data_IF_664568143820
#
_entry.id   IF_664568143820
#
_cell.length_a   1.000
_cell.length_b   1.000
_cell.length_c   1.000
_cell.angle_alpha   90.00
_cell.angle_beta   90.00
_cell.angle_gamma   90.00
#
_symmetry.space_group_name_H-M   'P 1'
#
loop_
_entity.id
_entity.type
_entity.pdbx_description
1 polymer ?
#
# COMPACT_ATOMS: atom_id res chain seq x y z
N UNK A 1 10.20 18.98 -3.57
CA UNK A 1 9.10 18.18 -4.04
C UNK A 1 9.00 17.13 -4.29
N UNK A 2 7.24 16.38 -3.42
CA UNK A 2 7.44 15.16 -3.72
C UNK A 2 7.30 14.37 -4.58
N UNK A 3 7.93 13.36 -5.15
CA UNK A 3 7.52 12.48 -6.42
C UNK A 3 6.18 12.31 -6.53
N UNK A 4 5.72 12.00 -7.40
CA UNK A 4 4.40 11.08 -7.47
C UNK A 4 4.85 9.78 -6.86
N UNK A 5 3.28 8.71 -6.16
CA UNK A 5 3.93 7.44 -5.62
C UNK A 5 2.39 7.11 -6.26
N UNK A 6 2.52 5.95 -6.74
CA UNK A 6 1.96 4.72 -6.55
C UNK A 6 2.15 3.66 -5.22
N UNK A 7 0.94 3.59 -4.57
CA UNK A 7 1.14 2.66 -3.86
C UNK A 7 0.16 1.36 -3.66
N UNK A 8 0.88 0.06 -4.16
CA UNK A 8 0.25 -1.22 -4.85
C UNK A 8 -0.21 -2.22 -2.76
N UNK A 9 -1.23 -2.24 -2.51
CA UNK A 9 -1.39 -2.97 -1.05
C UNK A 9 -1.47 -4.17 -1.25
N UNK A 10 -1.38 -5.13 -0.80
CA UNK A 10 -1.88 -6.05 -0.79
C UNK A 10 -2.82 -6.74 0.63
N UNK A 11 -4.22 -6.74 0.29
CA UNK A 11 -5.23 -6.44 1.32
C UNK A 11 -4.87 -8.38 1.71
N UNK A 12 -4.68 -9.12 0.91
CA UNK A 12 -4.58 -10.48 1.52
C UNK A 12 -3.51 -11.09 2.48
N UNK A 13 -2.36 -10.22 2.80
CA UNK A 13 -1.25 -10.91 3.67
C UNK A 13 -1.76 -10.14 5.13
N UNK A 14 -1.54 -11.16 5.59
CA UNK A 14 -2.04 -11.32 7.25
C UNK A 14 -1.07 -10.25 7.75
N UNK A 15 -1.12 -9.58 9.08
CA UNK A 15 -0.51 -8.72 9.79
C UNK A 15 0.58 -9.23 10.22
N UNK A 16 1.11 -11.36 10.82
CA UNK A 16 1.61 -11.75 11.52
C UNK A 16 2.51 -12.35 9.62
N UNK A 17 2.28 -11.96 8.59
CA UNK A 17 3.09 -12.48 7.64
C UNK A 17 3.89 -11.29 7.13
N UNK A 18 3.28 -9.94 7.62
CA UNK A 18 3.28 -8.69 6.77
C UNK A 18 5.44 -8.18 6.55
N UNK A 19 5.85 -9.13 7.53
CA UNK A 19 7.50 -8.67 7.70
C UNK A 19 7.73 -9.68 6.92
N UNK A 20 7.61 -10.94 7.06
CA UNK A 20 8.23 -12.11 6.08
C UNK A 20 7.83 -11.63 4.84
N UNK A 21 6.67 -11.53 3.84
CA UNK A 21 6.05 -10.48 2.68
C UNK A 21 7.33 -9.64 2.41
N UNK A 22 7.38 -9.08 3.21
CA UNK A 22 8.36 -7.76 2.99
C UNK A 22 9.81 -8.06 2.68
N UNK A 23 10.73 -9.29 3.41
CA UNK A 23 11.76 -9.60 3.48
C UNK A 23 11.91 -10.32 2.29
N UNK A 24 10.61 -11.33 2.20
CA UNK A 24 11.01 -12.40 1.04
C UNK A 24 11.41 -11.52 -0.22
N UNK A 25 10.31 -10.31 -0.69
CA UNK A 25 10.53 -9.54 -1.95
C UNK A 25 11.74 -9.12 -2.01
N UNK A 26 12.21 -8.48 -1.01
CA UNK A 26 13.38 -7.53 -0.79
C UNK A 26 14.70 -8.42 -1.49
N UNK A 27 14.50 -9.88 -0.65
CA UNK A 27 15.81 -10.75 -0.92
C UNK A 27 15.89 -10.94 -2.05
N UNK A 28 14.55 -11.29 -2.91
CA UNK A 28 14.17 -11.64 -4.33
C UNK A 28 14.64 -10.02 -5.28
N UNK A 29 14.46 -9.06 -5.21
CA UNK A 29 15.09 -7.77 -5.93
C UNK A 29 16.06 -7.55 -5.86
N UNK A 30 16.48 -7.60 -4.40
CA UNK A 30 18.30 -7.28 -4.29
C UNK A 30 18.91 -8.23 -4.81
N UNK A 31 18.21 -9.50 -4.68
CA UNK A 31 19.23 -11.10 -5.79
C UNK A 31 19.13 -11.01 -6.99
N UNK A 32 18.05 -10.43 -7.57
CA UNK A 32 17.94 -10.11 -9.44
C UNK A 32 18.48 -8.67 -9.65
N UNK A 33 19.00 -7.83 -8.81
CA UNK A 33 19.98 -6.36 -8.78
C UNK A 33 18.70 -5.47 -9.30
N UNK A 34 17.27 -5.77 -8.73
CA UNK A 34 16.41 -4.71 -9.25
C UNK A 34 16.64 -3.76 -8.32
N UNK A 35 16.85 -3.55 -7.33
CA UNK A 35 17.30 -2.76 -6.51
C UNK A 35 18.46 -2.82 -5.45
N UNK A 36 19.05 -1.33 -5.02
CA UNK A 36 20.34 -1.62 -4.50
C UNK A 36 20.11 -1.85 -2.95
N UNK A 37 21.06 -2.89 -2.09
CA UNK A 37 20.65 -3.37 -0.96
C UNK A 37 20.73 -2.47 0.34
N UNK A 38 20.76 -1.37 -0.11
CA UNK A 38 20.50 -0.19 0.97
C UNK A 38 19.47 0.57 0.77
N UNK A 39 19.35 1.24 1.65
CA UNK A 39 18.05 2.43 1.84
C UNK A 39 19.10 3.81 1.29
N UNK A 40 17.98 4.66 1.01
CA UNK A 40 18.71 6.02 0.07
C UNK A 40 17.40 6.89 0.66
N UNK A 41 18.15 7.85 0.45
CA UNK A 41 17.24 9.34 0.57
C UNK A 41 17.11 9.99 2.17
N UNK A 42 16.69 11.06 2.51
CA UNK A 42 16.43 11.22 3.91
C UNK A 42 14.59 11.28 4.10
N UNK A 43 14.39 10.54 4.85
CA UNK A 43 12.85 11.05 5.47
C UNK A 43 12.23 9.10 5.37
N UNK A 44 11.33 8.57 4.73
CA UNK A 44 10.79 7.48 4.39
C UNK A 44 11.94 6.42 3.62
N UNK A 45 12.27 4.94 4.26
CA UNK A 45 13.05 4.18 3.75
C UNK A 45 12.39 3.75 2.30
N UNK A 46 13.56 3.96 1.28
CA UNK A 46 13.29 3.54 0.09
C UNK A 46 14.64 2.91 -0.29
N UNK A 47 14.54 2.21 -1.30
CA UNK A 47 15.74 1.45 -2.10
C UNK A 47 15.70 1.76 -3.26
N UNK A 48 16.89 1.88 -4.29
CA UNK A 48 16.91 3.01 -5.42
C UNK A 48 16.84 1.26 -6.58
N UNK A 49 16.29 2.11 -7.36
CA UNK A 49 16.24 0.87 -8.43
C UNK A 49 17.30 0.64 -9.46
N UNK A 50 17.37 -0.38 -9.97
CA UNK A 50 18.94 -0.25 -10.65
C UNK A 50 18.31 -0.75 -12.40
N UNK A 51 17.05 -1.68 -12.13
CA UNK A 51 16.33 -2.54 -13.48
C UNK A 51 16.32 -1.06 -14.69
N UNK A 52 16.69 -1.01 -15.48
CA UNK A 52 16.25 -0.25 -16.70
C UNK A 52 14.90 -0.10 -17.03
N UNK A 53 13.94 -1.28 -16.43
CA UNK A 53 12.96 -1.27 -17.51
C UNK A 53 12.05 -0.65 -16.51
N UNK A 54 12.15 -0.96 -15.65
CA UNK A 54 11.28 -0.20 -14.36
C UNK A 54 11.68 1.76 -14.43
N UNK A 55 13.07 1.67 -14.67
CA UNK A 55 13.61 3.20 -14.98
C UNK A 55 13.10 4.18 -16.30
N UNK A 56 13.00 3.01 -17.33
CA UNK A 56 12.18 3.60 -18.31
C UNK A 56 10.82 3.44 -17.97
N UNK A 57 10.21 3.24 -17.05
CA UNK A 57 8.83 3.51 -16.85
C UNK A 57 8.67 4.54 -15.76
N UNK A 58 9.69 5.39 -15.47
CA UNK A 58 9.96 6.60 -14.57
C UNK A 58 10.05 5.79 -13.02
N UNK A 59 9.95 4.06 -12.83
CA UNK A 59 10.17 4.07 -11.47
C UNK A 59 11.85 4.41 -11.17
N UNK A 60 11.92 5.26 -9.82
CA UNK A 60 13.37 5.31 -9.43
C UNK A 60 13.63 4.57 -8.32
N UNK A 61 12.69 4.56 -7.72
CA UNK A 61 12.73 3.94 -6.35
C UNK A 61 11.04 3.07 -5.82
N UNK A 62 11.57 1.87 -4.71
CA UNK A 62 10.86 1.29 -4.35
C UNK A 62 10.50 1.47 -2.96
N UNK A 63 9.61 1.55 -2.02
CA UNK A 63 9.21 1.66 -0.26
C UNK A 63 8.93 -0.01 -0.26
N UNK A 64 9.24 -0.75 0.73
CA UNK A 64 8.64 -2.10 1.20
C UNK A 64 8.08 -1.50 2.49
N UNK A 65 6.89 -1.58 2.81
CA UNK A 65 5.66 -1.29 3.78
C UNK A 65 5.36 -2.68 4.59
N UNK A 66 5.97 -2.66 5.66
CA UNK A 66 5.15 -4.26 6.89
C UNK A 66 4.37 -3.42 7.63
N UNK A 67 3.63 -3.44 7.93
CA UNK A 67 2.57 -3.45 8.97
C UNK A 67 3.17 -3.53 10.73
N UNK A 68 3.85 -2.26 11.43
CA UNK A 68 4.32 -2.42 12.77
C UNK A 68 6.11 -2.54 12.16
N UNK A 69 6.38 -2.63 11.79
CA UNK A 69 7.95 -3.04 11.08
C UNK A 69 8.28 -1.80 10.52
N UNK A 70 10.37 -1.41 10.55
CA UNK A 70 10.31 -0.57 10.14
C UNK A 70 11.84 -1.00 9.53
N UNK A 71 12.43 -0.52 8.31
CA UNK A 71 13.53 -0.92 7.70
C UNK A 71 14.56 -0.40 8.38
N UNK A 72 15.64 -0.40 8.68
CA UNK A 72 17.23 -0.35 9.05
C UNK A 72 18.19 -0.87 8.33
N UNK A 73 19.11 -0.22 8.22
CA UNK A 73 20.12 -0.46 7.43
C UNK A 73 21.56 -0.62 8.18
N UNK A 74 22.33 -1.78 7.76
CA UNK A 74 23.75 -2.13 8.28
C UNK A 74 24.47 -2.18 7.25
N UNK A 75 26.16 -3.06 7.33
CA UNK A 75 27.16 -3.30 6.36
C UNK A 75 26.85 -4.47 5.41
N UNK A 76 25.11 -5.47 5.66
CA UNK A 76 25.70 -6.40 5.10
C UNK A 76 23.84 -6.00 4.29
N UNK A 77 23.41 -5.14 4.43
CA UNK A 77 21.93 -4.85 3.42
C UNK A 77 20.94 -4.03 4.42
N UNK A 78 19.70 -4.25 4.14
CA UNK A 78 18.68 -3.95 4.96
C UNK A 78 17.84 -4.81 5.65
N UNK A 79 16.96 -4.37 6.91
CA UNK A 79 16.37 -5.61 7.84
C UNK A 79 15.64 -4.51 8.12
N UNK A 80 14.26 -5.43 8.34
CA UNK A 80 13.43 -5.20 9.35
C UNK A 80 13.20 -5.08 10.99
N UNK A 81 13.15 -4.35 11.61
CA UNK A 81 12.88 -4.44 12.78
C UNK A 81 11.41 -3.85 13.50
N UNK A 82 10.99 -4.43 14.65
CA UNK A 82 9.81 -4.01 15.07
C UNK A 82 10.01 -1.84 15.61
N UNK A 83 8.94 -1.73 15.45
CA UNK A 83 8.53 -0.07 15.65
C UNK A 83 8.29 0.73 14.36
N UNK A 84 7.86 0.38 13.54
CA UNK A 84 7.40 1.10 12.03
C UNK A 84 5.79 1.51 12.16
N UNK A 85 6.08 2.35 11.84
CA UNK A 85 3.99 2.99 11.53
C UNK A 85 3.05 1.63 11.62
N UNK A 86 2.13 1.86 12.64
CA UNK A 86 1.61 0.80 13.30
C UNK A 86 0.01 -0.03 12.26
N UNK A 87 -0.08 0.91 11.25
CA UNK A 87 -1.56 1.24 11.66
C UNK A 87 -2.03 0.71 9.56
N UNK A 88 -1.42 0.05 8.99
CA UNK A 88 -2.05 -0.64 7.55
C UNK A 88 -2.76 0.57 7.06
N UNK A 89 -2.53 1.49 6.93
CA UNK A 89 -3.57 2.57 6.18
C UNK A 89 -2.45 3.23 5.37
N UNK A 90 -3.41 2.91 4.50
CA UNK A 90 -2.32 3.43 2.71
C UNK A 90 -3.22 4.62 2.13
N UNK A 91 -2.80 5.90 2.67
CA UNK A 91 -3.90 7.24 1.79
C UNK A 91 -2.55 8.25 1.97
N UNK A 92 -2.90 8.72 0.54
CA UNK A 92 -2.32 10.35 0.46
C UNK A 92 -2.80 11.15 1.55
N UNK A 93 -1.68 11.45 2.33
CA UNK A 93 -2.42 12.37 3.98
C UNK A 93 -2.73 13.88 3.53
N UNK A 94 -3.77 14.26 2.64
CA UNK A 94 -4.42 15.00 2.23
C UNK A 94 -5.36 15.41 2.84
N UNK A 95 -5.86 14.87 3.94
CA UNK A 95 -7.02 15.02 5.28
C UNK A 95 -8.13 14.67 4.71
N UNK A 96 -8.43 13.92 3.98
CA UNK A 96 -9.83 13.59 3.59
C UNK A 96 -9.60 12.47 1.87
N UNK A 97 -10.16 11.58 2.00
CA UNK A 97 -10.70 10.57 1.30
C UNK A 97 -11.95 9.85 1.36
N UNK A 98 -12.59 9.05 -0.06
CA UNK A 98 -13.78 8.48 0.42
C UNK A 98 -13.79 7.20 -0.40
N UNK A 99 -14.57 6.68 0.72
CA UNK A 99 -14.80 4.90 0.52
C UNK A 99 -16.33 4.75 0.14
N UNK A 100 -16.31 3.34 -0.57
CA UNK A 100 -17.32 3.32 -1.47
C UNK A 100 -18.19 1.98 -0.64
N UNK A 101 -19.15 1.88 -0.03
CA UNK A 101 -20.02 0.31 0.41
C UNK A 101 -19.73 -0.57 -0.16
N UNK A 102 -19.14 -1.95 0.10
CA UNK A 102 -19.38 -3.36 -0.64
C UNK A 102 -20.63 -3.39 -1.49
N UNK A 103 -21.89 -3.11 -0.55
CA UNK A 103 -23.05 -3.64 -0.76
C UNK A 103 -23.69 -2.58 -1.74
N UNK A 104 -24.02 -1.62 -1.42
CA UNK A 104 -24.87 -0.65 -2.00
C UNK A 104 -24.20 0.25 -2.77
N UNK A 105 -22.99 0.59 -2.62
CA UNK A 105 -22.21 1.40 -3.00
C UNK A 105 -22.29 3.01 -3.21
N UNK A 106 -22.78 3.08 -1.73
CA UNK A 106 -22.90 4.61 -1.10
C UNK A 106 -21.34 4.78 -0.45
N UNK A 107 -21.09 5.97 -0.83
CA UNK A 107 -20.46 7.39 -0.74
C UNK A 107 -20.04 7.45 0.89
N UNK A 108 -18.81 7.08 1.52
CA UNK A 108 -18.15 7.45 2.54
C UNK A 108 -17.40 8.40 2.88
N UNK A 109 -17.53 9.33 3.57
CA UNK A 109 -15.96 10.16 4.20
C UNK A 109 -15.92 10.59 5.26
N UNK A 110 -14.86 10.34 6.21
CA UNK A 110 -14.14 11.01 7.37
C UNK A 110 -15.05 12.88 7.51
N UNK A 111 -15.53 12.66 8.72
CA UNK A 111 -16.44 13.95 9.17
C UNK A 111 -17.64 13.79 8.05
N UNK A 112 -18.35 13.33 7.40
CA UNK A 112 -19.72 13.32 7.10
C UNK A 112 -21.15 12.82 8.13
N UNK A 113 -22.19 13.37 7.78
CA UNK A 113 -23.06 12.76 8.72
C UNK A 113 -23.30 11.21 8.09
N UNK A 114 -23.45 10.29 9.84
CA UNK A 114 -23.15 9.05 9.86
C UNK A 114 -21.71 8.27 9.41
N UNK A 115 -20.99 8.90 9.36
CA UNK A 115 -19.37 8.35 9.37
C UNK A 115 -18.83 7.89 10.52
N UNK A 116 -19.40 8.11 11.53
CA UNK A 116 -19.16 7.36 12.80
C UNK A 116 -18.57 5.98 12.70
N UNK A 117 -19.08 5.51 12.29
CA UNK A 117 -18.59 3.78 12.46
C UNK A 117 -17.23 3.95 11.02
N UNK A 118 -17.09 4.38 10.76
CA UNK A 118 -15.86 4.61 9.96
C UNK A 118 -15.03 5.11 10.59
N UNK A 119 -14.67 6.20 11.94
CA UNK A 119 -13.97 6.54 12.19
C UNK A 119 -13.74 5.62 13.85
N UNK A 120 -14.64 5.16 13.82
CA UNK A 120 -14.51 3.93 15.11
C UNK A 120 -13.44 2.62 14.51
N UNK A 121 -13.61 2.25 13.01
CA UNK A 121 -13.28 1.10 12.75
C UNK A 121 -11.48 1.32 12.24
N UNK A 122 -11.54 2.69 12.13
CA UNK A 122 -10.41 3.36 11.77
C UNK A 122 -9.60 3.53 12.86
N UNK A 123 -9.73 4.01 13.98
CA UNK A 123 -9.13 4.16 14.93
C UNK A 123 -9.10 2.47 15.93
N UNK A 124 -10.35 1.58 15.57
CA UNK A 124 -9.78 -0.04 16.00
C UNK A 124 -9.03 -0.71 15.12
N UNK A 125 -8.52 -0.33 14.38
CA UNK A 125 -7.79 -1.12 12.93
C UNK A 125 -6.01 -0.91 13.46
N UNK A 126 -5.75 0.52 14.42
CA UNK A 126 -4.33 0.22 14.42
C UNK A 126 -4.63 -0.54 16.32
N UNK A 127 -5.27 -0.92 16.82
CA UNK A 127 -5.19 -1.68 17.57
C UNK A 127 -5.50 -3.26 17.51
N UNK A 128 -6.71 -3.59 17.15
CA UNK A 128 -7.66 -4.74 16.32
C UNK A 128 -7.63 -4.79 15.02
N UNK A 129 -6.92 -4.92 14.06
CA UNK A 129 -6.84 -4.55 12.09
C UNK A 129 -8.55 -6.04 11.82
N UNK A 130 -8.45 -7.02 13.07
CA UNK A 130 -9.55 -7.93 12.32
C UNK A 130 -10.94 -8.07 12.71
N UNK A 131 -10.95 -6.86 13.74
CA UNK A 131 -12.14 -6.16 14.17
C UNK A 131 -12.87 -5.26 14.13
N UNK A 132 -11.73 -4.54 13.04
CA UNK A 132 -12.44 -3.39 12.03
C UNK A 132 -13.45 -3.17 10.87
N UNK A 133 -14.92 -2.95 11.71
CA UNK A 133 -15.99 -2.95 11.17
C UNK A 133 -16.65 -1.52 10.20
N UNK A 134 -17.71 -1.62 9.24
CA UNK A 134 -18.24 -0.17 8.86
C UNK A 134 -19.52 -0.43 8.60
N UNK A 135 -19.87 0.27 9.04
CA UNK A 135 -21.48 0.10 9.06
C UNK A 135 -22.06 1.07 8.10
N UNK A 136 -22.06 0.44 6.73
CA UNK A 136 -23.12 1.48 6.15
C UNK A 136 -24.34 2.04 6.48
N UNK A 137 -24.34 3.84 6.16
CA UNK A 137 -25.13 4.23 6.85
C UNK A 137 -26.83 4.31 5.90
N UNK A 138 -26.70 3.94 4.78
CA UNK A 138 -27.46 3.26 3.62
C UNK A 138 -28.11 2.07 3.70
N UNK A 139 -27.16 1.14 3.58
CA UNK A 139 -27.85 -0.10 3.56
C UNK A 139 -27.75 -1.10 4.63
N UNK A 140 -27.25 -0.46 5.91
CA UNK A 140 -26.65 -0.60 7.33
C UNK A 140 -26.28 -2.48 7.71
N UNK A 141 -25.51 -2.64 6.14
CA UNK A 141 -24.63 -3.81 6.13
C UNK A 141 -23.39 -3.02 6.74
N UNK A 142 -22.67 -4.24 7.45
CA UNK A 142 -21.42 -4.38 8.23
C UNK A 142 -20.50 -5.36 7.48
N UNK A 143 -19.98 -4.47 6.69
CA UNK A 143 -18.43 -5.25 6.34
C UNK A 143 -17.43 -4.87 6.93
N UNK A 144 -16.32 -5.66 6.65
CA UNK A 144 -15.06 -5.24 7.12
C UNK A 144 -14.04 -4.22 6.30
N UNK A 145 -13.83 -3.18 7.02
CA UNK A 145 -12.84 -1.87 6.48
C UNK A 145 -12.13 -2.42 5.02
N UNK A 146 -11.42 -3.38 5.15
CA UNK A 146 -10.42 -3.77 4.35
C UNK A 146 -11.19 -4.24 2.97
N UNK A 147 -12.43 -4.40 2.71
CA UNK A 147 -13.59 -4.44 1.47
C UNK A 147 -13.62 -2.90 1.10
N UNK A 148 -13.91 -2.08 1.87
CA UNK A 148 -14.42 -0.90 1.91
C UNK A 148 -13.07 -0.25 0.07
N UNK A 149 -13.67 0.49 -0.90
CA UNK A 149 -12.94 0.96 -1.83
C UNK A 149 -13.26 2.32 -2.23
N UNK A 150 -11.78 2.80 -2.37
CA UNK A 150 -11.70 3.90 -2.97
C UNK A 150 -12.30 4.11 -4.42
N UNK A 151 -13.03 5.46 -4.78
CA UNK A 151 -12.82 5.12 -6.30
C UNK A 151 -11.96 6.43 -6.88
N UNK A 152 -11.03 6.70 -6.06
CA UNK A 152 -10.81 8.03 -6.25
C UNK A 152 -9.00 7.44 -6.16
N UNK A 153 -9.05 5.91 -5.66
CA UNK A 153 -7.38 5.27 -5.40
C UNK A 153 -6.70 5.92 -4.12
N UNK A 154 -7.27 6.57 -3.69
CA UNK A 154 -6.52 7.79 -2.34
C UNK A 154 -6.91 6.60 -1.16
N UNK A 155 -7.37 5.42 -1.05
CA UNK A 155 -6.99 4.66 0.49
C UNK A 155 -7.65 3.13 -0.17
N UNK A 156 -6.51 2.62 0.48
CA UNK A 156 -6.93 1.22 0.91
C UNK A 156 -5.88 0.72 2.33
N UNK A 157 -6.72 -0.59 2.57
CA UNK A 157 -6.26 -0.88 4.16
C UNK A 157 -5.39 -1.97 3.68
N UNK A 158 -4.64 -2.58 4.07
CA UNK A 158 -3.31 -4.01 4.03
C UNK A 158 -2.30 -3.92 5.04
N UNK A 159 -1.70 -5.56 5.08
CA UNK A 159 -0.92 -5.26 6.23
C UNK A 159 0.50 -5.23 5.43
N UNK A 160 0.51 -5.49 3.81
CA UNK A 160 1.77 -5.13 3.67
C UNK A 160 1.21 -4.59 2.07
N UNK A 161 2.80 -3.51 1.73
CA UNK A 161 2.56 -2.65 0.83
C UNK A 161 3.68 -2.26 -0.13
N UNK A 162 3.85 -1.98 -1.53
CA UNK A 162 4.93 -1.03 -2.14
C UNK A 162 4.56 0.06 -2.61
N UNK A 163 5.54 1.25 -1.99
CA UNK A 163 5.13 2.47 -2.92
C UNK A 163 6.98 2.20 -4.14
N UNK A 164 5.98 2.86 -5.08
CA UNK A 164 6.82 3.50 -6.73
C UNK A 164 6.82 4.64 -6.18
N UNK A 165 7.93 4.72 -6.33
CA UNK A 165 8.52 6.50 -6.37
C UNK A 165 8.88 7.60 -8.04
N UNK A 166 8.33 8.13 -8.42
CA UNK A 166 8.48 8.29 -9.89
C UNK A 166 7.27 9.00 -10.45
N UNK A 167 7.21 8.38 -11.94
CA UNK A 167 5.78 8.61 -12.36
C UNK A 167 4.85 7.96 -11.70
N UNK A 168 4.07 9.00 -11.73
CA UNK A 168 1.99 7.94 -11.67
C UNK A 168 1.80 6.79 -12.49
N UNK A 169 2.06 5.61 -12.30
CA UNK A 169 2.11 4.63 -13.03
C UNK A 169 0.36 4.30 -13.31
N UNK A 170 -0.36 5.09 -13.93
CA UNK A 170 -2.21 4.56 -14.08
C UNK A 170 -2.22 2.88 -15.08
N UNK A 171 -0.91 2.23 -15.65
CA UNK A 171 -1.55 1.64 -16.63
C UNK A 171 -2.00 0.57 -15.82
N UNK A 172 -1.43 0.78 -14.23
CA UNK A 172 -1.06 -0.31 -13.38
C UNK A 172 -2.96 -0.73 -13.12
N UNK A 173 -4.15 0.32 -12.69
CA UNK A 173 -5.17 0.39 -12.91
C UNK A 173 -6.34 -0.73 -13.68
N UNK A 174 -5.38 -1.50 -14.62
CA UNK A 174 -6.68 -2.48 -15.16
C UNK A 174 -6.21 -2.30 -16.74
N UNK A 175 -5.29 -2.16 -17.14
CA UNK A 175 -5.03 -2.67 -18.72
C UNK A 175 -4.31 -4.02 -19.10
N UNK A 176 -4.79 -4.32 -20.02
CA UNK A 176 -4.36 -5.47 -21.01
C UNK A 176 -2.99 -5.03 -21.05
N UNK A 177 -1.83 -4.54 -20.86
CA UNK A 177 -0.84 -4.27 -21.36
C UNK A 177 0.16 -5.46 -20.12
N UNK A 178 0.78 -6.03 -21.30
CA UNK A 178 1.38 -7.23 -20.48
C UNK A 178 2.71 -6.91 -19.59
N UNK A 179 3.17 -5.93 -19.72
CA UNK A 179 4.46 -5.19 -19.38
C UNK A 179 3.69 -5.01 -18.11
N UNK A 180 2.69 -3.87 -17.48
CA UNK A 180 2.32 -3.94 -16.63
C UNK A 180 1.85 -5.03 -15.34
N UNK A 181 1.52 -6.37 -15.96
CA UNK A 181 1.34 -7.70 -15.38
C UNK A 181 2.37 -8.14 -14.89
N UNK A 182 3.33 -8.68 -16.12
CA UNK A 182 4.70 -8.61 -15.60
C UNK A 182 5.65 -8.24 -14.48
N UNK A 183 5.14 -6.22 -14.60
CA UNK A 183 5.63 -5.74 -13.00
C UNK A 183 5.03 -6.12 -11.87
N UNK A 184 3.41 -6.17 -12.11
CA UNK A 184 3.12 -6.74 -11.01
C UNK A 184 3.51 -7.73 -10.63
N UNK A 185 3.49 -8.96 -11.23
CA UNK A 185 4.08 -10.51 -10.99
C UNK A 185 5.57 -10.49 -10.15
N UNK A 186 6.39 -9.47 -10.95
CA UNK A 186 7.83 -9.37 -9.93
C UNK A 186 7.41 -8.45 -8.99
N UNK A 187 6.70 -7.77 -8.65
CA UNK A 187 6.68 -7.11 -7.73
C UNK A 187 5.49 -8.08 -6.56
N UNK A 188 5.73 -9.03 -6.68
CA UNK A 188 4.77 -10.17 -5.90
C UNK A 188 3.28 -10.22 -6.04
N UNK A 189 3.11 -9.80 -7.09
CA UNK A 189 1.44 -9.88 -7.31
C UNK A 189 1.66 -11.22 -8.43
N UNK A 190 1.05 -12.30 -7.67
CA UNK A 190 0.29 -13.11 -8.42
C UNK A 190 -0.75 -13.41 -9.42
N UNK A 191 -1.60 -12.53 -8.48
CA UNK A 191 -3.40 -12.98 -8.50
C UNK A 191 -3.79 -11.27 -9.18
N UNK A 192 -3.20 -10.34 -9.32
CA UNK A 192 -3.24 -9.13 -9.79
C UNK A 192 -4.72 -8.43 -8.70
N UNK A 193 -4.33 -8.93 -7.19
CA UNK A 193 -4.50 -8.82 -6.01
C UNK A 193 -4.60 -7.10 -5.50
N UNK A 194 -3.47 -6.90 -5.46
CA UNK A 194 -2.74 -5.45 -4.89
C UNK A 194 -4.06 -4.05 -5.03
N UNK A 195 -4.56 -3.78 -4.48
CA UNK A 195 -5.36 -2.25 -4.59
C UNK A 195 -4.70 -1.40 -4.82
N UNK A 196 -4.67 0.07 -5.45
CA UNK A 196 -3.66 1.01 -5.76
C UNK A 196 -4.39 1.96 -5.33
N UNK A 197 -3.52 2.69 -4.68
CA UNK A 197 -3.69 4.23 -3.97
C UNK A 197 -2.88 4.88 -4.98
N UNK A 198 -3.13 6.34 -5.28
CA UNK A 198 -1.95 7.47 -6.05
C UNK A 198 -2.11 8.80 -4.90
N UNK A 199 -0.87 8.88 -4.25
CA UNK A 199 -0.83 9.95 -3.85
C UNK A 199 0.28 11.25 -4.79
N UNK A 200 -0.94 12.55 -4.63
CA UNK A 200 0.20 13.74 -5.91
C UNK A 200 1.17 14.21 -5.17
N UNK A 201 2.07 14.59 -5.80
CA UNK A 201 3.09 15.45 -5.94
C UNK A 201 2.71 16.77 -5.03
#
# INVERSE_FOLDING_TARGET
MSDPTTILVDPQVERDDADAAAMALYLQLFGDGTIGPHLFGTGEPRFRVHDAMLRERGILALGLHASGHRWVADDEGAHLVDGGPENGIFSPYNGSFRIRCPDCREMLAPGEDGSESLEEALAVWCEAPNSAYVVCPSCASWTPLVDWRSPGHDFAVGHFAITLYGAHLRGLAGGRDHADTALRHRLGDLASDFVLVFARA
#
